data_IF_557029330577
#
_entry.id   IF_557029330577
#
_cell.length_a   1.000
_cell.length_b   1.000
_cell.length_c   1.000
_cell.angle_alpha   90.00
_cell.angle_beta   90.00
_cell.angle_gamma   90.00
#
_symmetry.space_group_name_H-M   'P 1'
#
loop_
_entity.id
_entity.type
_entity.pdbx_description
1 polymer ?
#
# COMPACT_ATOMS: atom_id res chain seq x y z
N UNK A 1 -25.07 16.84 -9.42
CA UNK A 1 -23.73 16.96 -8.97
C UNK A 1 -23.31 18.53 -9.21
N UNK A 2 -23.41 18.93 -8.42
CA UNK A 2 -23.45 20.88 -8.43
C UNK A 2 -22.18 21.29 -8.51
N UNK A 3 -21.46 20.65 -9.27
CA UNK A 3 -19.69 21.75 -9.31
C UNK A 3 -19.99 22.25 -10.65
N UNK A 4 -19.75 23.66 -10.95
CA UNK A 4 -19.16 24.18 -11.92
C UNK A 4 -17.84 24.05 -12.57
N UNK A 5 -18.05 23.21 -13.66
CA UNK A 5 -16.56 22.91 -14.12
C UNK A 5 -16.25 23.60 -14.71
N UNK A 6 -16.49 24.94 -15.52
CA UNK A 6 -16.24 26.20 -16.06
C UNK A 6 -15.13 27.01 -14.87
N UNK A 7 -15.28 27.07 -13.74
CA UNK A 7 -14.61 27.93 -13.01
C UNK A 7 -13.10 26.95 -12.61
N UNK A 8 -12.91 25.48 -12.52
CA UNK A 8 -12.26 25.16 -12.77
C UNK A 8 -10.89 25.70 -12.94
N UNK A 9 -9.64 25.53 -12.64
CA UNK A 9 -8.61 25.79 -13.62
C UNK A 9 -8.05 24.77 -14.45
N UNK A 10 -7.77 24.61 -15.78
CA UNK A 10 -7.00 23.72 -16.15
C UNK A 10 -5.88 23.99 -16.58
N UNK A 11 -5.14 22.75 -16.53
CA UNK A 11 -5.42 21.55 -16.42
C UNK A 11 -5.70 21.09 -15.28
N UNK A 12 -6.57 20.29 -14.43
CA UNK A 12 -6.83 20.02 -12.81
C UNK A 12 -7.24 18.65 -13.09
N UNK A 13 -7.04 17.66 -12.10
CA UNK A 13 -7.53 16.27 -11.27
C UNK A 13 -9.18 16.44 -10.40
N UNK A 14 -10.56 16.14 -10.76
CA UNK A 14 -11.48 15.94 -10.22
C UNK A 14 -11.66 14.31 -9.66
N UNK A 15 -11.81 14.51 -9.03
CA UNK A 15 -12.40 12.83 -7.83
C UNK A 15 -13.97 13.53 -7.58
N UNK A 16 -14.51 12.58 -8.06
CA UNK A 16 -15.90 12.23 -7.14
C UNK A 16 -15.79 11.30 -6.14
N UNK A 17 -15.87 12.23 -4.59
CA UNK A 17 -16.37 11.04 -3.56
C UNK A 17 -16.94 10.39 -3.61
N UNK A 18 -18.38 10.11 -3.72
CA UNK A 18 -19.91 9.29 -4.03
C UNK A 18 -19.40 8.23 -5.14
N UNK A 19 -18.46 8.40 -6.26
CA UNK A 19 -17.96 7.40 -6.90
C UNK A 19 -17.10 6.66 -6.21
N UNK A 20 -16.01 7.44 -5.29
CA UNK A 20 -14.64 7.05 -4.33
C UNK A 20 -15.60 6.05 -3.55
N UNK A 21 -16.72 6.28 -2.99
CA UNK A 21 -17.20 6.10 -1.65
C UNK A 21 -18.78 4.16 -2.23
N UNK A 22 -18.71 4.64 -3.24
CA UNK A 22 -19.31 3.76 -4.06
C UNK A 22 -18.24 2.34 -4.22
N UNK A 23 -17.48 2.68 -4.62
CA UNK A 23 -16.37 1.66 -4.78
C UNK A 23 -16.16 0.88 -3.60
N UNK A 24 -15.49 2.02 -2.46
CA UNK A 24 -14.80 1.61 -1.28
C UNK A 24 -16.70 0.59 -0.58
N UNK A 25 -17.31 1.18 -0.24
CA UNK A 25 -18.66 -0.03 -0.35
C UNK A 25 -18.77 -1.50 -0.56
N UNK A 26 -18.42 -1.23 -2.13
CA UNK A 26 -17.87 -2.48 -2.77
C UNK A 26 -17.38 -3.56 -2.36
N UNK A 27 -15.74 -3.08 -1.61
CA UNK A 27 -14.45 -3.26 -0.82
C UNK A 27 -15.09 -3.82 0.46
N UNK A 28 -15.09 -3.17 0.69
CA UNK A 28 -15.63 -3.30 2.33
C UNK A 28 -16.82 -4.80 2.36
N UNK A 29 -18.27 -4.74 1.38
CA UNK A 29 -18.59 -5.78 1.52
C UNK A 29 -17.85 -6.96 1.11
N UNK A 30 -16.73 -7.58 0.40
CA UNK A 30 -15.69 -8.16 0.52
C UNK A 30 -15.59 -8.89 1.58
N UNK A 31 -14.85 -7.88 2.37
CA UNK A 31 -14.41 -8.02 3.62
C UNK A 31 -14.84 -8.25 4.35
N UNK A 32 -16.28 -7.79 4.52
CA UNK A 32 -17.54 -8.25 5.41
C UNK A 32 -17.98 -9.84 5.19
N UNK A 33 -17.87 -9.99 3.83
CA UNK A 33 -18.16 -11.54 3.14
C UNK A 33 -17.63 -12.46 3.98
N UNK A 34 -15.83 -12.11 3.54
CA UNK A 34 -14.72 -13.55 3.82
C UNK A 34 -14.14 -13.36 4.99
N UNK A 35 -14.21 -12.18 5.48
CA UNK A 35 -13.35 -11.66 6.99
C UNK A 35 -11.91 -11.79 6.39
N UNK A 36 -11.77 -10.93 5.43
CA UNK A 36 -10.39 -10.80 4.51
C UNK A 36 -9.99 -9.36 4.71
N UNK A 37 -8.90 -8.71 5.02
CA UNK A 37 -8.21 -7.65 4.81
C UNK A 37 -8.31 -6.59 3.38
N UNK A 38 -8.70 -5.62 2.88
CA UNK A 38 -8.38 -5.42 1.79
C UNK A 38 -7.48 -3.93 2.07
N UNK A 39 -6.14 -3.83 1.45
CA UNK A 39 -5.33 -2.88 1.56
C UNK A 39 -5.31 -2.11 0.13
N UNK A 40 -5.09 -0.22 0.27
CA UNK A 40 -5.14 0.30 -0.83
C UNK A 40 -3.24 0.18 -1.58
N UNK A 41 -3.41 0.16 -2.43
CA UNK A 41 -1.79 -0.09 -3.08
C UNK A 41 -1.58 1.49 -3.52
N UNK A 42 -0.73 2.01 -2.68
CA UNK A 42 -0.72 3.49 -2.60
C UNK A 42 0.42 4.43 -4.19
N UNK A 43 0.85 3.13 -4.96
CA UNK A 43 1.56 3.22 -6.13
C UNK A 43 0.14 3.56 -7.43
N UNK A 44 -0.55 3.06 -7.07
CA UNK A 44 -1.75 3.52 -7.89
C UNK A 44 -2.49 4.87 -7.39
N UNK A 45 -2.72 4.91 -6.50
CA UNK A 45 -3.53 5.91 -5.49
C UNK A 45 -3.03 6.43 -4.17
N UNK A 46 -2.61 8.12 -4.59
CA UNK A 46 -2.19 8.37 -3.61
C UNK A 46 -2.35 10.32 -3.09
N UNK A 47 -3.57 10.04 -3.20
CA UNK A 47 -4.15 11.39 -3.03
C UNK A 47 -4.58 11.75 -1.76
N UNK A 48 -3.68 11.47 -0.77
CA UNK A 48 -3.69 11.85 0.53
C UNK A 48 -5.39 13.10 0.90
N UNK A 49 -5.84 13.93 0.54
CA UNK A 49 -6.39 14.55 0.72
C UNK A 49 -7.70 13.56 1.19
N UNK A 50 -7.94 12.91 0.07
CA UNK A 50 -9.09 11.50 0.58
C UNK A 50 -9.15 10.51 1.09
N UNK A 51 -7.80 10.27 1.99
CA UNK A 51 -7.61 9.44 3.05
C UNK A 51 -8.02 9.23 3.79
N UNK A 52 -9.10 10.52 4.64
CA UNK A 52 -9.96 10.54 5.98
C UNK A 52 -10.83 9.46 5.22
N UNK A 53 -11.54 9.41 4.14
CA UNK A 53 -12.83 8.57 3.52
C UNK A 53 -12.23 7.20 3.39
N UNK A 54 -11.28 7.08 2.51
CA UNK A 54 -10.89 5.81 2.68
C UNK A 54 -10.16 5.06 3.51
N UNK A 55 -10.02 5.04 4.78
CA UNK A 55 -9.71 4.52 5.90
C UNK A 55 -10.72 4.05 6.57
N UNK A 56 -11.94 4.67 6.65
CA UNK A 56 -13.51 4.49 7.06
C UNK A 56 -13.82 2.54 6.53
N UNK A 57 -13.15 2.69 5.60
CA UNK A 57 -13.95 1.30 4.57
C UNK A 57 -12.61 0.05 4.67
N UNK A 58 -11.13 1.14 4.37
CA UNK A 58 -10.13 -0.03 4.04
C UNK A 58 -8.93 -0.30 5.51
N UNK A 59 -8.15 -1.16 5.99
CA UNK A 59 -7.56 -1.82 6.49
C UNK A 59 -6.25 -1.08 6.65
N UNK A 60 -5.70 -0.80 5.82
CA UNK A 60 -4.35 -0.29 5.53
C UNK A 60 -3.89 -0.25 4.20
N UNK A 61 -3.14 0.17 4.03
CA UNK A 61 -2.22 0.08 2.40
C UNK A 61 -0.96 -0.35 2.24
N UNK A 62 -0.51 -0.63 1.27
CA UNK A 62 0.68 -1.45 0.44
C UNK A 62 1.10 -0.37 -0.17
N UNK A 63 2.70 -0.51 0.48
CA UNK A 63 4.15 0.16 0.20
C UNK A 63 4.72 -0.51 -0.46
N UNK A 64 5.58 0.55 -1.91
CA UNK A 64 6.88 0.04 -2.10
C UNK A 64 7.61 1.14 -1.88
N UNK A 65 7.90 1.42 -1.05
CA UNK A 65 8.99 2.87 -1.41
C UNK A 65 8.76 3.24 0.76
N UNK A 66 10.16 4.16 0.88
CA UNK A 66 10.36 4.43 2.13
C UNK A 66 9.27 5.66 2.11
N UNK A 67 8.72 6.45 0.91
CA UNK A 67 8.21 7.70 1.16
C UNK A 67 6.65 7.32 1.21
N UNK A 68 6.35 5.87 0.39
CA UNK A 68 5.16 5.79 0.84
C UNK A 68 5.08 4.66 1.84
N UNK A 69 5.71 3.94 2.22
CA UNK A 69 5.30 3.85 4.19
C UNK A 69 5.17 4.64 5.01
N UNK A 70 6.25 5.66 5.07
CA UNK A 70 5.57 7.16 5.64
C UNK A 70 4.31 7.50 5.16
N UNK A 71 3.88 7.62 4.23
CA UNK A 71 2.98 8.20 3.52
C UNK A 71 2.10 7.30 4.27
N UNK A 72 1.66 6.31 4.37
CA UNK A 72 0.61 5.39 5.00
C UNK A 72 0.77 5.51 6.46
N UNK A 73 1.93 5.61 6.67
CA UNK A 73 2.03 5.95 8.47
C UNK A 73 1.60 7.19 8.63
N UNK A 74 1.85 7.68 7.82
CA UNK A 74 1.36 9.46 8.56
C UNK A 74 0.14 10.32 8.56
N UNK A 75 -0.22 9.80 6.90
CA UNK A 75 -1.42 10.68 6.67
C UNK A 75 -2.55 9.26 6.23
N UNK A 76 -2.58 7.84 6.13
CA UNK A 76 -3.44 7.04 6.13
C UNK A 76 -4.42 6.84 7.30
N UNK A 77 -2.86 5.93 7.54
CA UNK A 77 -3.68 5.28 9.71
C UNK A 77 -4.19 3.90 9.21
N UNK A 78 -3.93 3.03 10.46
CA UNK A 78 -4.06 1.64 9.85
C UNK A 78 -2.81 0.78 9.89
N UNK A 79 -3.08 0.06 8.90
CA UNK A 79 -1.91 -1.04 8.74
C UNK A 79 -0.86 -0.48 7.48
N UNK A 80 0.28 -0.57 7.84
CA UNK A 80 1.84 -0.42 6.64
C UNK A 80 1.95 -1.51 6.41
N UNK A 81 1.61 -2.19 5.14
CA UNK A 81 2.42 -3.42 4.57
C UNK A 81 3.42 -3.07 3.51
N UNK A 82 4.56 -3.20 3.53
CA UNK A 82 5.64 -2.90 2.93
C UNK A 82 6.12 -4.04 1.85
N UNK A 83 6.35 -3.86 0.30
CA UNK A 83 6.68 -4.66 -0.04
C UNK A 83 8.48 -3.97 -1.22
N UNK A 84 9.05 -3.97 -1.21
CA UNK A 84 10.30 -4.33 -2.38
C UNK A 84 10.70 -4.98 -3.04
N UNK A 85 11.15 -5.16 -4.34
CA UNK A 85 12.32 -5.85 -4.64
C UNK A 85 13.66 -6.00 -4.13
N UNK A 86 14.37 -4.59 -3.89
CA UNK A 86 14.94 -4.53 -3.34
C UNK A 86 15.25 -3.18 -2.15
N UNK A 87 15.56 -3.82 -0.74
CA UNK A 87 15.76 -2.93 0.30
C UNK A 87 17.11 -1.91 0.66
N UNK A 88 17.15 -0.58 0.55
CA UNK A 88 18.46 -0.06 0.48
C UNK A 88 18.83 -0.14 2.27
N UNK A 89 20.20 -0.60 3.24
CA UNK A 89 20.40 -0.41 4.03
C UNK A 89 20.48 1.08 4.75
N UNK A 90 20.88 2.21 3.94
CA UNK A 90 20.79 3.21 4.53
C UNK A 90 19.01 3.57 4.95
N UNK A 91 18.16 2.92 4.25
CA UNK A 91 16.76 3.51 4.42
C UNK A 91 15.96 2.27 5.53
N UNK A 92 16.10 1.29 5.60
CA UNK A 92 15.64 0.51 6.36
C UNK A 92 15.41 0.36 7.45
N UNK A 93 16.08 0.85 8.22
CA UNK A 93 15.71 1.26 9.90
C UNK A 93 14.28 1.76 10.09
N UNK A 94 14.59 3.11 8.83
CA UNK A 94 13.54 4.11 9.01
C UNK A 94 11.95 3.38 8.06
N UNK A 95 12.40 3.05 7.21
CA UNK A 95 11.30 2.28 6.43
C UNK A 95 10.46 1.16 7.43
N UNK A 96 11.48 0.48 8.04
CA UNK A 96 10.84 -0.43 9.23
C UNK A 96 10.11 0.07 10.67
N UNK A 97 10.42 1.34 10.96
CA UNK A 97 9.95 2.50 12.08
C UNK A 97 8.22 2.43 11.33
N UNK A 98 8.35 2.83 10.34
CA UNK A 98 6.56 2.82 9.54
C UNK A 98 5.76 1.84 9.23
N UNK A 99 6.44 0.45 9.41
CA UNK A 99 5.84 -0.59 8.27
C UNK A 99 5.19 -1.60 10.03
N UNK A 100 4.13 -2.18 9.85
CA UNK A 100 3.66 -3.17 10.24
C UNK A 100 3.74 -4.58 9.53
N UNK A 101 4.04 -5.00 8.22
CA UNK A 101 4.33 -5.86 7.73
C UNK A 101 5.42 -5.78 6.75
N UNK A 102 6.28 -6.58 6.42
CA UNK A 102 7.61 -6.50 5.59
C UNK A 102 7.75 -7.77 4.99
N UNK A 103 7.59 -7.67 3.23
CA UNK A 103 7.53 -8.80 2.60
C UNK A 103 9.06 -8.81 2.04
N UNK A 104 9.37 -9.75 2.05
CA UNK A 104 11.02 -9.67 1.26
C UNK A 104 11.22 -10.80 -0.17
N UNK A 105 11.55 -9.97 -0.90
CA UNK A 105 11.47 -10.75 -2.34
C UNK A 105 12.66 -11.80 -2.73
N UNK A 106 13.55 -12.05 -1.53
CA UNK A 106 14.13 -13.11 -1.73
C UNK A 106 14.48 -13.35 0.06
N UNK A 107 15.25 -14.72 -0.10
CA UNK A 107 15.86 -15.41 0.98
C UNK A 107 17.19 -15.02 1.31
N UNK A 108 18.08 -14.19 0.46
CA UNK A 108 19.10 -13.56 0.58
C UNK A 108 18.92 -12.41 1.36
N UNK A 109 17.72 -11.27 0.70
CA UNK A 109 17.77 -10.03 1.49
C UNK A 109 17.02 -10.19 2.57
N UNK A 110 16.10 -11.55 3.08
CA UNK A 110 15.28 -11.10 4.35
C UNK A 110 16.56 -12.33 5.32
N UNK A 111 17.79 -12.63 4.91
CA UNK A 111 18.74 -12.92 6.19
C UNK A 111 19.91 -12.22 6.50
N UNK A 112 19.85 -10.80 5.35
CA UNK A 112 20.26 -9.56 5.54
C UNK A 112 19.90 -8.98 6.58
N UNK A 113 18.35 -8.74 6.37
CA UNK A 113 17.43 -7.73 7.18
C UNK A 113 17.02 -8.33 8.03
N UNK A 114 16.90 -9.65 8.83
CA UNK A 114 16.46 -10.22 9.96
C UNK A 114 17.13 -9.85 11.41
N UNK A 115 18.35 -9.58 11.31
CA UNK A 115 18.85 -9.10 12.56
C UNK A 115 18.54 -8.02 12.82
N UNK A 116 18.39 -6.70 11.84
CA UNK A 116 17.62 -5.34 11.92
C UNK A 116 16.40 -5.25 12.62
N UNK A 117 15.41 -6.50 12.04
CA UNK A 117 14.34 -6.99 12.10
C UNK A 117 14.23 -6.94 13.85
N UNK A 118 14.49 -8.04 14.11
CA UNK A 118 14.60 -8.27 15.42
C UNK A 118 15.53 -7.29 16.56
N UNK A 119 16.33 -6.70 16.16
CA UNK A 119 16.81 -5.72 17.19
C UNK A 119 15.54 -4.29 16.85
N UNK A 120 15.40 -3.49 15.82
CA UNK A 120 14.52 -2.36 16.38
C UNK A 120 12.73 -2.46 16.37
N UNK A 121 12.38 -3.72 16.00
CA UNK A 121 11.13 -4.02 15.54
C UNK A 121 10.39 -5.06 15.40
N UNK A 122 10.79 -6.06 16.48
CA UNK A 122 10.51 -7.87 16.78
C UNK A 122 9.03 -8.18 16.34
N UNK A 123 8.13 -7.07 17.08
CA UNK A 123 7.00 -6.89 16.65
C UNK A 123 6.04 -7.08 15.08
N UNK A 124 6.83 -6.86 14.14
CA UNK A 124 6.69 -6.37 12.91
C UNK A 124 6.53 -7.99 12.01
N UNK A 125 5.67 -8.27 11.32
CA UNK A 125 5.27 -9.32 11.00
C UNK A 125 6.11 -9.50 9.25
N UNK A 126 6.83 -10.65 9.44
CA UNK A 126 7.78 -10.86 7.96
C UNK A 126 6.99 -11.94 6.97
N UNK A 127 7.30 -12.12 5.67
CA UNK A 127 7.09 -12.73 4.73
C UNK A 127 8.11 -12.61 3.58
N UNK A 128 7.74 -13.59 2.53
CA UNK A 128 8.82 -13.96 1.65
C UNK A 128 7.77 -13.82 0.44
N UNK A 129 7.65 -12.75 -0.73
CA UNK A 129 7.24 -12.80 -1.86
C UNK A 129 7.18 -14.39 -3.06
N UNK A 130 6.09 -15.02 -3.15
CA UNK A 130 6.27 -16.27 -3.54
C UNK A 130 5.97 -15.81 -5.60
N UNK A 131 6.60 -16.39 -6.11
CA UNK A 131 6.40 -16.24 -7.57
C UNK A 131 5.58 -17.81 -7.89
N UNK A 132 4.33 -17.44 -8.00
CA UNK A 132 3.54 -18.68 -8.62
C UNK A 132 3.69 -19.25 -10.57
N UNK A 133 4.87 -19.10 -10.97
CA UNK A 133 5.48 -19.78 -12.03
C UNK A 133 4.02 -19.49 -13.01
N UNK A 134 3.24 -18.70 -13.07
CA UNK A 134 1.87 -18.77 -14.01
C UNK A 134 1.58 -17.00 -14.13
N UNK A 135 2.07 -17.02 -15.76
CA UNK A 135 1.54 -15.76 -16.36
C UNK A 135 0.11 -15.19 -16.72
N UNK A 136 -0.31 -14.24 -16.17
CA UNK A 136 -1.52 -13.90 -16.33
C UNK A 136 -1.59 -12.64 -17.34
N UNK A 137 -0.51 -12.07 -18.00
CA UNK A 137 -0.25 -11.20 -19.01
C UNK A 137 0.00 -11.29 -20.37
N UNK A 138 -0.63 -10.41 -20.95
CA UNK A 138 -0.24 -10.82 -22.32
C UNK A 138 1.46 -10.25 -22.73
N UNK A 139 1.55 -9.07 -22.28
CA UNK A 139 2.88 -8.54 -22.69
C UNK A 139 3.71 -8.87 -21.79
N UNK A 140 5.30 -9.56 -22.20
CA UNK A 140 5.99 -10.61 -21.34
C UNK A 140 6.95 -9.56 -20.76
N UNK A 141 6.86 -7.64 -20.70
CA UNK A 141 7.47 -7.05 -20.28
C UNK A 141 6.87 -6.69 -18.48
N UNK A 142 5.56 -7.15 -18.49
CA UNK A 142 5.00 -7.37 -16.97
C UNK A 142 4.76 -8.31 -16.55
N UNK A 143 5.44 -9.88 -17.16
CA UNK A 143 5.53 -10.78 -16.75
C UNK A 143 6.41 -10.92 -15.62
N UNK A 144 5.89 -11.25 -14.13
CA UNK A 144 7.06 -10.82 -13.16
C UNK A 144 7.53 -12.41 -12.25
#
# INVERSE_FOLDING_TARGET
MDIDLSALPTPCYLIDEAALERNLRVLDGVQQRTGCKILMALKGFAMFSVFPLIRQYLRGVAASSLDEARLGSEEFGGEVHVYAPAYKDSQFPELLGYSDHVVFNSFPQWLRFKPLVAALKPDVQCGIRVNPEHSEVKTAIYDP
#
